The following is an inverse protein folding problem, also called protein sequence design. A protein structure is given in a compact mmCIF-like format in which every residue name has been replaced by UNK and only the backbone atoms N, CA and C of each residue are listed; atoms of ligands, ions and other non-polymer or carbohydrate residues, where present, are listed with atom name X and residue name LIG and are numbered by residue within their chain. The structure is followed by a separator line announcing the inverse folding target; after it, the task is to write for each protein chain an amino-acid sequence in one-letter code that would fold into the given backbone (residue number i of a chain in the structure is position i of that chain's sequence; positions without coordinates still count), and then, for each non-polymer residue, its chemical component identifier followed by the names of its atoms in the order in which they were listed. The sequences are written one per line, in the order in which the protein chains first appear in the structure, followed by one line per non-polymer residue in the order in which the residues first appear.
data_IF_081465909519
#
_entry.id   IF_081465909519
#
_cell.length_a   1.000
_cell.length_b   1.000
_cell.length_c   1.000
_cell.angle_alpha   90.00
_cell.angle_beta   90.00
_cell.angle_gamma   90.00
#
_symmetry.space_group_name_H-M   'P 1'
#
loop_
_entity.id
_entity.type
_entity.pdbx_description
1 polymer ?
#
# COMPACT_ATOMS: atom_id res chain seq x y z
N UNK A 1 -13.83 -6.80 35.24
CA UNK A 1 -14.09 -5.90 34.60
C UNK A 1 -14.36 -4.58 35.71
N UNK A 2 -15.13 -4.68 36.40
CA UNK A 2 -15.79 -3.31 37.16
C UNK A 2 -14.68 -2.89 38.47
N UNK A 3 -13.98 -3.43 38.81
CA UNK A 3 -12.21 -3.23 39.49
C UNK A 3 -11.78 -2.62 38.05
N UNK A 4 -11.73 -2.99 37.52
CA UNK A 4 -10.20 -2.17 35.92
C UNK A 4 -11.04 -0.95 35.84
N UNK A 5 -12.23 -1.14 35.59
CA UNK A 5 -12.91 0.52 35.12
C UNK A 5 -12.70 1.40 36.42
N UNK A 6 -13.06 0.58 37.78
CA UNK A 6 -12.83 1.91 38.56
C UNK A 6 -11.65 2.51 39.06
N UNK A 7 -10.76 1.93 39.09
CA UNK A 7 -9.54 1.96 39.22
C UNK A 7 -8.82 2.95 37.84
N UNK A 8 -9.15 3.11 36.83
CA UNK A 8 -9.03 3.40 35.28
C UNK A 8 -9.47 5.09 35.97
N UNK A 9 -10.95 5.23 36.61
CA UNK A 9 -11.32 6.54 36.78
C UNK A 9 -10.89 7.13 37.88
N UNK A 10 -10.12 6.31 38.46
CA UNK A 10 -9.31 6.99 40.09
C UNK A 10 -8.03 7.43 39.44
N UNK A 11 -7.47 7.07 38.79
CA UNK A 11 -6.46 7.27 38.62
C UNK A 11 -6.18 7.97 37.19
N UNK A 12 -7.04 8.39 36.22
CA UNK A 12 -7.31 9.20 35.48
C UNK A 12 -5.93 9.98 34.39
N UNK A 13 -5.28 10.55 34.99
CA UNK A 13 -3.65 11.21 34.30
C UNK A 13 -3.02 10.26 33.88
N UNK A 14 -2.52 9.33 34.83
CA UNK A 14 -1.71 8.27 34.44
C UNK A 14 -1.86 7.20 33.49
N UNK A 15 -3.44 6.67 33.52
CA UNK A 15 -4.15 6.10 32.58
C UNK A 15 -4.39 6.91 30.63
N UNK A 16 -5.00 8.60 30.79
CA UNK A 16 -5.01 9.19 29.72
C UNK A 16 -3.14 9.19 29.20
N UNK A 17 -2.38 9.05 30.20
CA UNK A 17 -0.74 9.12 28.60
C UNK A 17 -1.00 8.24 27.96
N UNK A 18 -1.22 6.65 28.77
CA UNK A 18 -1.22 5.17 28.12
C UNK A 18 -1.78 5.17 26.73
N UNK A 19 -3.67 5.67 27.09
CA UNK A 19 -3.89 6.03 26.23
C UNK A 19 -3.60 6.87 25.24
N UNK A 20 -2.78 8.00 25.38
CA UNK A 20 -2.24 8.57 24.65
C UNK A 20 -1.28 7.98 23.56
N UNK A 21 -0.38 7.33 24.43
CA UNK A 21 0.79 6.49 23.77
C UNK A 21 0.18 5.20 22.77
N UNK A 22 -0.86 4.84 23.48
CA UNK A 22 -1.15 3.49 22.57
C UNK A 22 -1.87 4.02 21.18
N UNK A 23 -2.59 5.46 21.33
CA UNK A 23 -3.07 6.25 19.96
C UNK A 23 -2.33 6.22 19.18
N UNK A 24 -1.38 7.26 19.63
CA UNK A 24 0.07 8.04 18.41
C UNK A 24 0.64 6.88 17.76
N UNK A 25 1.04 5.47 18.22
CA UNK A 25 1.68 4.23 18.21
C UNK A 25 0.44 3.98 17.04
N UNK A 26 -0.39 3.64 17.42
CA UNK A 26 -1.75 2.95 16.67
C UNK A 26 -1.77 4.14 15.59
N UNK A 27 -2.09 5.23 15.57
CA UNK A 27 -2.50 5.92 14.20
C UNK A 27 -1.38 6.37 13.83
N UNK A 28 0.25 5.78 13.98
CA UNK A 28 1.32 6.00 13.02
C UNK A 28 1.75 4.70 11.84
N UNK A 29 1.05 3.54 12.61
CA UNK A 29 1.32 2.07 12.21
C UNK A 29 -0.09 2.21 11.23
N UNK A 30 -0.99 2.72 11.34
CA UNK A 30 -2.31 3.15 10.32
C UNK A 30 -1.95 3.80 9.32
N UNK A 31 -1.03 4.87 9.54
CA UNK A 31 -0.85 5.75 8.43
C UNK A 31 0.37 5.08 7.89
N UNK A 32 1.26 4.54 8.10
CA UNK A 32 2.27 4.45 7.90
C UNK A 32 1.99 2.84 6.99
N UNK A 33 0.50 2.08 7.19
CA UNK A 33 0.18 1.02 6.46
C UNK A 33 -0.49 1.16 5.38
N UNK A 34 -1.37 2.51 5.44
CA UNK A 34 -2.07 3.41 4.59
C UNK A 34 -0.82 3.54 3.17
N UNK A 35 0.07 4.71 3.46
CA UNK A 35 0.92 5.08 2.67
C UNK A 35 2.08 3.48 2.38
N UNK A 36 2.00 2.41 2.98
CA UNK A 36 2.91 1.44 2.26
C UNK A 36 1.91 0.53 0.80
N UNK A 37 0.52 0.48 1.33
CA UNK A 37 -0.52 -0.08 0.74
C UNK A 37 -0.89 0.86 -0.47
N UNK A 38 -0.75 2.00 -0.38
CA UNK A 38 -1.07 3.30 -1.35
C UNK A 38 -0.16 3.04 -2.63
N UNK A 39 1.06 3.41 -2.26
CA UNK A 39 2.53 3.52 -2.88
C UNK A 39 2.72 2.11 -4.04
N UNK A 40 2.69 0.51 -3.24
CA UNK A 40 2.46 -0.65 -3.66
C UNK A 40 1.24 -0.85 -4.58
N UNK A 41 0.36 -0.10 -4.22
CA UNK A 41 -0.95 -0.14 -5.42
C UNK A 41 -0.38 0.40 -6.81
N UNK A 42 0.32 2.22 -6.51
CA UNK A 42 0.30 3.14 -7.67
C UNK A 42 1.48 2.40 -8.37
N UNK A 43 1.88 1.61 -8.08
CA UNK A 43 3.20 0.77 -9.11
C UNK A 43 2.76 -0.27 -9.95
N UNK A 44 1.49 -0.76 -9.66
CA UNK A 44 0.78 -1.60 -10.20
C UNK A 44 -0.69 -1.22 -11.12
N UNK A 45 -1.66 -0.45 -10.71
CA UNK A 45 -2.43 -0.24 -10.84
C UNK A 45 -3.08 -0.42 -11.83
N UNK A 46 -2.03 0.14 -13.29
CA UNK A 46 -2.34 -0.72 -14.74
C UNK A 46 -2.28 -1.98 -15.23
N UNK A 47 -1.39 -2.76 -14.24
CA UNK A 47 -1.70 -4.19 -14.27
C UNK A 47 -2.81 -5.00 -13.96
N UNK A 48 -3.11 -4.41 -12.37
CA UNK A 48 -4.31 -4.76 -12.18
C UNK A 48 -5.44 -4.99 -12.86
N UNK A 49 -5.64 -3.94 -13.65
CA UNK A 49 -6.40 -3.95 -14.32
C UNK A 49 -7.13 -4.87 -15.47
N UNK A 50 -5.64 -5.33 -16.25
CA UNK A 50 -5.97 -6.55 -16.95
C UNK A 50 -6.57 -7.65 -16.68
N UNK A 51 -6.51 -7.89 -15.72
CA UNK A 51 -7.00 -9.10 -15.19
C UNK A 51 -6.07 -10.00 -15.75
N UNK A 52 -4.83 -10.07 -16.29
CA UNK A 52 -4.05 -11.15 -16.78
C UNK A 52 -3.20 -12.00 -15.88
N UNK A 53 -2.85 -13.23 -16.16
CA UNK A 53 -2.62 -14.30 -15.67
C UNK A 53 -0.71 -14.52 -15.98
N UNK A 54 -0.25 -13.88 -16.80
CA UNK A 54 0.84 -13.68 -16.92
C UNK A 54 1.69 -12.64 -18.09
N UNK A 55 3.05 -12.32 -17.38
CA UNK A 55 3.59 -11.84 -18.87
C UNK A 55 4.89 -12.16 -19.60
N UNK A 56 4.70 -12.19 -20.63
CA UNK A 56 6.29 -12.67 -21.18
C UNK A 56 7.28 -11.14 -21.75
N UNK A 57 8.27 -11.68 -21.24
CA UNK A 57 9.67 -10.76 -21.55
C UNK A 57 10.64 -11.16 -21.88
N UNK A 58 11.35 -10.63 -22.91
CA UNK A 58 12.84 -11.16 -23.45
C UNK A 58 13.75 -11.44 -21.77
N UNK A 59 14.28 -13.15 -22.12
CA UNK A 59 14.93 -13.77 -21.84
C UNK A 59 16.33 -13.20 -21.04
N UNK A 60 16.34 -11.88 -22.13
CA UNK A 60 17.84 -10.87 -21.36
C UNK A 60 17.57 -9.66 -20.42
N UNK A 61 15.83 -9.60 -20.38
CA UNK A 61 15.46 -8.46 -19.91
C UNK A 61 15.73 -8.46 -18.36
N UNK A 62 16.01 -9.77 -17.64
CA UNK A 62 16.23 -9.50 -16.25
C UNK A 62 15.03 -9.37 -15.58
N UNK A 63 13.57 -9.84 -16.04
CA UNK A 63 12.50 -9.68 -15.27
C UNK A 63 12.06 -8.13 -15.67
N UNK A 64 12.73 -7.50 -16.01
CA UNK A 64 12.76 -6.15 -16.06
C UNK A 64 12.25 -5.12 -17.79
N UNK A 65 10.83 -4.86 -17.19
CA UNK A 65 10.13 -4.87 -18.64
C UNK A 65 10.55 -3.45 -19.20
N UNK A 66 11.21 -2.18 -18.45
CA UNK A 66 11.91 -1.18 -19.28
C UNK A 66 13.24 -1.52 -20.23
N UNK A 67 13.39 -2.82 -19.27
CA UNK A 67 14.87 -3.50 -20.55
C UNK A 67 14.21 -4.35 -21.58
N UNK A 68 12.93 -5.07 -21.58
CA UNK A 68 12.82 -5.73 -22.32
C UNK A 68 12.83 -5.45 -23.98
N UNK A 69 12.51 -5.72 -25.10
CA UNK A 69 12.46 -5.61 -26.66
C UNK A 69 12.31 -7.21 -26.84
N UNK A 70 11.02 -7.02 -27.77
CA UNK A 70 10.71 -8.35 -28.60
C UNK A 70 10.59 -7.66 -29.72
N UNK A 71 10.67 -8.30 -31.04
CA UNK A 71 10.26 -8.11 -32.30
C UNK A 71 9.01 -9.03 -32.26
N UNK A 72 8.07 -8.32 -32.85
CA UNK A 72 6.79 -8.93 -32.91
C UNK A 72 6.74 -9.91 -33.92
N UNK A 73 6.98 -9.47 -35.36
CA UNK A 73 6.97 -10.73 -36.24
C UNK A 73 8.05 -11.70 -35.76
N UNK A 74 9.04 -12.43 -35.19
CA UNK A 74 9.67 -13.27 -34.41
C UNK A 74 8.66 -14.21 -33.69
N UNK A 75 7.28 -13.45 -33.06
CA UNK A 75 6.61 -13.88 -32.18
C UNK A 75 4.91 -13.98 -32.85
N UNK A 76 4.58 -13.58 -33.83
CA UNK A 76 3.26 -13.42 -34.76
C UNK A 76 2.62 -14.38 -34.47
N UNK A 77 2.99 -15.61 -34.79
CA UNK A 77 1.94 -16.87 -34.48
C UNK A 77 1.69 -17.11 -32.88
N UNK A 78 1.56 -16.20 -32.02
CA UNK A 78 1.52 -16.34 -30.72
C UNK A 78 0.10 -15.27 -30.88
N UNK A 79 -0.33 -14.68 -31.13
CA UNK A 79 -1.36 -13.39 -31.45
C UNK A 79 -2.48 -14.41 -31.73
N UNK A 80 -2.70 -15.51 -32.10
CA UNK A 80 -3.52 -16.47 -32.93
C UNK A 80 -4.65 -16.25 -31.68
N UNK A 81 -5.63 -15.42 -31.25
CA UNK A 81 -6.89 -15.67 -30.56
C UNK A 81 -6.87 -14.26 -29.76
N UNK A 82 -7.86 -13.54 -28.32
CA UNK A 82 -7.76 -12.65 -27.72
C UNK A 82 -6.88 -12.74 -26.88
N UNK A 83 -6.22 -14.13 -26.12
CA UNK A 83 -5.63 -14.33 -24.85
C UNK A 83 -4.22 -13.60 -24.38
N UNK A 84 -3.73 -13.05 -25.99
CA UNK A 84 -2.58 -12.48 -25.91
C UNK A 84 -2.35 -11.47 -26.75
N UNK A 85 -1.72 -10.27 -25.69
CA UNK A 85 -1.98 -9.09 -26.74
C UNK A 85 -0.24 -8.05 -26.17
N UNK A 86 -0.24 -7.76 -27.25
CA UNK A 86 1.52 -6.85 -27.10
C UNK A 86 1.23 -5.85 -26.72
N UNK A 87 2.54 -5.29 -26.02
CA UNK A 87 2.59 -4.09 -24.54
C UNK A 87 3.61 -3.27 -25.49
N UNK A 88 3.52 -2.19 -26.05
CA UNK A 88 4.70 -0.83 -25.92
C UNK A 88 4.99 -0.58 -24.67
N UNK A 89 5.86 -0.53 -23.61
CA UNK A 89 6.01 0.50 -22.65
C UNK A 89 7.51 1.68 -22.78
N UNK A 90 7.48 2.73 -22.37
CA UNK A 90 8.42 3.64 -22.05
C UNK A 90 8.27 4.72 -20.99
N UNK A 91 9.02 5.53 -20.67
CA UNK A 91 8.96 6.56 -19.74
C UNK A 91 8.75 7.68 -20.53
N UNK A 92 7.92 8.68 -20.55
CA UNK A 92 7.56 10.14 -20.74
C UNK A 92 7.40 11.49 -19.90
N UNK A 93 8.39 12.27 -20.52
CA UNK A 93 8.07 13.83 -19.92
C UNK A 93 6.43 14.27 -20.46
N UNK A 94 5.45 14.47 -20.12
CA UNK A 94 4.69 15.45 -20.86
C UNK A 94 4.74 16.68 -20.70
N UNK A 95 5.32 17.73 -21.73
CA UNK A 95 4.72 18.99 -21.90
C UNK A 95 3.88 19.00 -22.67
N UNK A 96 2.48 20.46 -22.02
CA UNK A 96 1.48 21.14 -22.70
C UNK A 96 1.84 22.31 -22.93
N UNK A 97 1.01 23.20 -23.89
CA UNK A 97 0.83 24.28 -24.73
C UNK A 97 1.73 25.32 -24.20
N UNK A 98 1.47 25.59 -22.67
CA UNK A 98 2.28 27.05 -22.10
C UNK A 98 3.45 26.11 -21.47
N UNK A 99 4.44 24.96 -21.79
CA UNK A 99 5.41 24.98 -21.95
C UNK A 99 6.60 25.16 -20.23
N UNK A 100 5.58 25.13 -19.22
CA UNK A 100 5.90 25.41 -18.13
C UNK A 100 6.26 24.62 -16.45
N UNK A 101 4.94 23.68 -16.97
CA UNK A 101 5.03 22.25 -16.27
C UNK A 101 4.98 21.14 -16.78
N UNK A 102 6.60 20.48 -16.81
CA UNK A 102 6.87 18.75 -16.61
C UNK A 102 6.14 17.94 -16.40
N UNK A 103 5.34 16.94 -16.82
CA UNK A 103 4.57 16.00 -16.03
C UNK A 103 5.15 14.40 -16.10
N UNK A 104 5.49 13.92 -15.48
CA UNK A 104 6.23 11.89 -15.92
C UNK A 104 5.36 11.76 -15.86
N UNK A 105 5.27 11.10 -17.03
CA UNK A 105 4.24 10.15 -17.20
C UNK A 105 4.65 8.52 -17.47
N UNK A 106 3.83 7.36 -17.79
CA UNK A 106 4.50 6.13 -17.97
C UNK A 106 3.27 6.12 -19.41
N UNK A 107 4.03 5.68 -20.65
CA UNK A 107 3.31 5.42 -21.85
C UNK A 107 3.09 3.63 -22.06
N UNK A 108 1.57 3.61 -22.10
CA UNK A 108 1.81 2.08 -22.50
C UNK A 108 1.14 2.24 -24.19
N UNK A 109 1.86 1.24 -25.35
CA UNK A 109 1.47 1.45 -26.23
C UNK A 109 0.80 -0.07 -26.71
N UNK A 110 -0.84 -0.10 -27.26
CA UNK A 110 -1.45 -1.37 -27.55
C UNK A 110 -2.27 -1.16 -28.35
N UNK A 111 -2.83 -2.36 -28.87
CA UNK A 111 -4.35 -2.19 -29.96
C UNK A 111 -5.30 -1.63 -29.22
N UNK A 112 -6.46 -1.05 -29.42
CA UNK A 112 -7.12 -0.83 -28.98
C UNK A 112 -8.44 -1.77 -28.27
N UNK A 113 -8.15 -2.81 -29.70
CA UNK A 113 -9.47 -3.78 -29.95
C UNK A 113 -8.73 -5.27 -28.50
N UNK A 114 -7.55 -5.13 -27.97
CA UNK A 114 -7.10 -5.58 -26.72
C UNK A 114 -7.45 -5.70 -25.64
N UNK A 115 -7.33 -6.47 -24.98
CA UNK A 115 -8.17 -6.60 -22.98
C UNK A 115 -7.17 -6.04 -22.55
N UNK A 116 -6.26 -4.76 -23.19
CA UNK A 116 -5.52 -4.12 -22.36
C UNK A 116 -5.55 -2.80 -22.51
N UNK A 117 -6.51 -2.32 -23.70
CA UNK A 117 -7.43 -1.55 -23.78
C UNK A 117 -8.50 -0.47 -22.25
N UNK A 118 -8.05 0.66 -21.73
CA UNK A 118 -8.40 0.91 -20.56
C UNK A 118 -10.14 1.37 -20.58
N UNK A 119 -10.58 1.41 -19.31
CA UNK A 119 -12.04 1.35 -19.34
C UNK A 119 -12.36 3.36 -19.51
N UNK A 120 -12.90 3.98 -20.31
CA UNK A 120 -12.68 5.58 -20.71
C UNK A 120 -14.14 6.01 -19.43
N UNK A 121 -13.51 6.95 -18.34
CA UNK A 121 -14.41 7.24 -17.81
C UNK A 121 -14.79 8.54 -18.08
N UNK A 122 -14.44 9.28 -18.58
CA UNK A 122 -14.48 10.50 -19.77
C UNK A 122 -14.15 10.75 -21.03
N UNK A 123 -14.85 11.34 -21.83
CA UNK A 123 -14.54 11.73 -23.51
C UNK A 123 -14.71 10.42 -24.30
N UNK A 124 -13.99 10.10 -24.94
CA UNK A 124 -14.20 9.24 -26.28
C UNK A 124 -13.02 8.09 -26.42
N UNK A 125 -13.46 6.96 -27.15
CA UNK A 125 -12.25 6.02 -27.29
C UNK A 125 -11.12 6.96 -28.21
N UNK A 126 -10.12 6.51 -28.36
CA UNK A 126 -9.16 7.07 -29.48
C UNK A 126 -9.68 6.32 -30.62
N UNK A 127 -9.81 6.85 -31.84
CA UNK A 127 -10.13 6.45 -32.90
C UNK A 127 -8.75 6.98 -34.24
N UNK A 128 -7.91 7.93 -34.03
CA UNK A 128 -7.45 8.18 -34.95
C UNK A 128 -5.78 8.38 -34.63
N UNK A 129 -4.60 8.22 -35.52
CA UNK A 129 -3.55 8.60 -34.94
C UNK A 129 -2.80 9.34 -33.99
N UNK A 130 -2.05 9.78 -33.12
CA UNK A 130 -1.72 10.68 -32.27
C UNK A 130 -2.75 11.09 -31.37
N UNK A 131 -3.97 10.06 -30.78
CA UNK A 131 -5.27 10.56 -29.95
C UNK A 131 -4.43 9.64 -28.65
N UNK A 132 -4.88 9.92 -27.43
CA UNK A 132 -4.08 9.53 -26.52
C UNK A 132 -5.28 9.05 -25.55
N UNK A 133 -5.31 8.17 -24.32
CA UNK A 133 -6.30 8.25 -23.33
C UNK A 133 -5.35 8.82 -21.89
N UNK A 134 -5.63 9.50 -21.31
CA UNK A 134 -4.55 9.84 -20.30
C UNK A 134 -5.18 9.44 -18.82
N UNK A 135 -4.94 8.90 -18.03
CA UNK A 135 -5.33 8.59 -16.50
C UNK A 135 -5.24 10.26 -15.82
N UNK A 136 -6.52 9.71 -14.91
CA UNK A 136 -7.14 11.44 -14.43
C UNK A 136 -5.98 11.69 -13.08
N UNK A 137 -4.85 11.25 -13.33
CA UNK A 137 -3.99 12.29 -12.38
C UNK A 137 -3.17 13.16 -13.12
N UNK A 138 -3.41 12.86 -14.18
CA UNK A 138 -2.60 13.87 -15.51
C UNK A 138 -3.90 14.97 -15.37
N UNK A 139 -4.63 14.48 -15.25
CA UNK A 139 -6.31 15.57 -15.17
C UNK A 139 -6.20 16.23 -14.07
N UNK A 140 -6.11 15.74 -13.17
CA UNK A 140 -5.55 17.15 -11.77
C UNK A 140 -4.34 17.27 -11.75
N UNK A 141 -4.08 17.67 -12.55
CA UNK A 141 -2.72 18.04 -12.19
C UNK A 141 -2.42 19.38 -14.05
N UNK A 142 -3.70 19.91 -14.55
CA UNK A 142 -4.41 20.15 -15.08
C UNK A 142 -4.52 20.48 -16.71
N UNK A 143 -4.18 19.10 -16.86
CA UNK A 143 -4.50 18.90 -18.25
C UNK A 143 -5.67 18.32 -18.60
N UNK A 144 -6.20 18.77 -19.90
CA UNK A 144 -7.68 18.63 -20.05
C UNK A 144 -8.13 18.31 -21.45
N UNK A 145 -9.43 17.66 -21.61
CA UNK A 145 -9.64 16.96 -23.01
C UNK A 145 -9.45 18.00 -24.16
N UNK A 146 -8.76 17.60 -25.01
CA UNK A 146 -8.77 18.35 -26.41
C UNK A 146 -6.86 19.10 -26.36
N UNK A 147 -6.86 18.75 -25.27
CA UNK A 147 -5.09 19.39 -24.86
C UNK A 147 -4.29 18.22 -25.90
N UNK A 148 -2.93 19.36 -26.42
CA UNK A 148 -1.80 18.09 -26.95
C UNK A 148 -0.78 18.19 -25.57
N UNK A 149 -0.36 16.91 -25.76
CA UNK A 149 1.05 16.81 -24.90
C UNK A 149 2.30 16.39 -26.09
N UNK A 150 3.06 17.19 -25.87
CA UNK A 150 4.15 16.61 -25.93
C UNK A 150 5.33 15.77 -25.60
N UNK A 151 5.78 14.86 -25.94
CA UNK A 151 5.97 13.88 -25.19
C UNK A 151 7.16 13.66 -25.60
N UNK A 152 8.43 13.54 -24.48
CA UNK A 152 9.50 13.26 -24.23
C UNK A 152 10.66 14.57 -25.63
N UNK A 153 9.64 15.45 -25.77
CA UNK A 153 10.32 16.48 -26.88
C UNK A 153 10.33 16.00 -28.27
N UNK A 154 9.39 15.14 -28.51
CA UNK A 154 8.90 14.66 -29.91
C UNK A 154 8.08 15.76 -30.92
N UNK A 155 8.30 16.24 -31.98
CA UNK A 155 7.88 16.84 -32.98
C UNK A 155 6.54 16.72 -33.35
N UNK A 156 5.88 15.37 -32.67
CA UNK A 156 4.38 15.26 -32.73
C UNK A 156 3.80 15.32 -30.90
N UNK A 157 2.86 16.42 -31.89
CA UNK A 157 1.46 16.32 -30.70
C UNK A 157 0.19 15.45 -30.41
N UNK A 158 0.02 14.84 -29.17
CA UNK A 158 -0.77 13.86 -28.82
C UNK A 158 -1.69 14.30 -28.48
N UNK A 159 -2.92 14.40 -28.88
CA UNK A 159 -4.29 14.80 -28.73
C UNK A 159 -4.55 14.21 -27.27
N UNK A 160 -4.96 14.58 -26.21
CA UNK A 160 -5.87 13.63 -25.06
C UNK A 160 -7.39 13.74 -25.43
N UNK A 161 -7.74 12.73 -26.02
CA UNK A 161 -9.49 12.34 -26.53
C UNK A 161 -10.25 11.65 -25.64
N UNK A 162 -9.48 11.21 -24.28
CA UNK A 162 -10.29 10.34 -22.77
C UNK A 162 -9.47 10.42 -21.68
N UNK A 163 -10.07 10.01 -20.53
CA UNK A 163 -9.72 9.84 -19.67
C UNK A 163 -10.10 8.38 -18.82
N UNK A 164 -8.95 7.89 -17.98
CA UNK A 164 -9.67 6.25 -17.62
C UNK A 164 -9.18 7.13 -16.24
N UNK A 165 -9.48 5.77 -15.34
CA UNK A 165 -9.10 6.26 -13.68
C UNK A 165 -8.16 4.71 -13.24
N UNK A 166 -7.30 4.53 -12.29
CA UNK A 166 -6.77 3.67 -11.86
C UNK A 166 -5.81 3.38 -12.53
N UNK A 167 -5.47 4.21 -13.59
CA UNK A 167 -4.40 3.22 -14.11
C UNK A 167 -2.94 3.56 -14.17
N UNK A 168 -1.97 3.46 -13.66
CA UNK A 168 -0.53 3.76 -12.98
C UNK A 168 0.24 2.55 -13.35
N UNK A 169 1.79 3.07 -13.29
CA UNK A 169 2.39 2.02 -13.36
C UNK A 169 4.10 2.74 -12.61
N UNK A 170 5.00 2.55 -12.09
CA UNK A 170 5.91 2.71 -11.25
C UNK A 170 5.53 4.09 -10.79
N UNK A 171 4.65 4.33 -10.52
CA UNK A 171 3.84 5.49 -9.24
C UNK A 171 3.72 6.60 -10.02
N UNK A 172 3.50 6.60 -11.04
CA UNK A 172 3.27 7.58 -12.74
C UNK A 172 2.04 7.31 -13.21
N UNK A 173 1.22 8.25 -13.35
CA UNK A 173 -0.02 8.22 -14.15
C UNK A 173 0.37 7.70 -15.77
N UNK A 174 -0.50 6.88 -16.28
CA UNK A 174 0.18 6.51 -17.62
C UNK A 174 -0.74 7.17 -18.68
N UNK A 175 -0.09 7.05 -19.53
CA UNK A 175 -0.62 7.51 -21.22
C UNK A 175 -0.90 6.29 -21.99
N UNK A 176 -2.34 6.06 -22.24
CA UNK A 176 -2.40 5.28 -23.45
C UNK A 176 -2.10 5.91 -24.40
N UNK A 177 -2.00 5.20 -25.73
CA UNK A 177 -1.74 5.25 -27.01
C UNK A 177 -1.40 3.78 -27.96
N UNK A 178 -2.19 4.29 -29.67
CA UNK A 178 -1.41 3.15 -30.42
C UNK A 178 -0.61 2.35 -30.29
N UNK A 179 -0.53 1.40 -30.88
CA UNK A 179 1.05 0.39 -30.74
C UNK A 179 1.96 1.37 -31.88
N UNK A 180 1.40 1.39 -32.90
CA UNK A 180 2.04 2.31 -33.57
C UNK A 180 2.88 3.45 -33.35
N UNK A 181 2.31 4.90 -32.80
CA UNK A 181 2.54 5.77 -32.14
C UNK A 181 3.31 5.65 -31.33
N UNK A 182 3.21 4.41 -30.41
CA UNK A 182 4.25 3.83 -29.59
C UNK A 182 5.68 3.91 -29.78
N UNK A 183 5.70 2.98 -30.99
CA UNK A 183 6.62 2.84 -32.13
C UNK A 183 7.67 4.17 -32.23
N UNK A 184 6.76 5.05 -33.14
CA UNK A 184 7.55 6.57 -33.44
C UNK A 184 8.00 7.27 -32.35
N UNK A 185 7.02 7.42 -31.09
CA UNK A 185 7.77 7.91 -29.93
C UNK A 185 9.24 7.36 -29.36
N UNK A 186 8.92 5.83 -29.43
CA UNK A 186 9.96 5.37 -28.70
C UNK A 186 11.18 5.26 -29.57
N UNK A 187 11.21 4.35 -30.74
CA UNK A 187 12.14 4.23 -31.90
C UNK A 187 12.21 5.23 -33.52
N UNK A 188 11.49 6.17 -33.24
CA UNK A 188 11.34 7.52 -34.30
C UNK A 188 10.68 6.89 -35.40
N UNK A 189 9.97 5.54 -35.47
CA UNK A 189 9.76 4.78 -36.64
C UNK A 189 8.83 3.83 -36.23
N UNK A 190 7.44 4.04 -37.09
CA UNK A 190 6.42 3.13 -36.69
C UNK A 190 6.91 1.73 -37.33
N UNK A 191 7.51 1.75 -38.33
CA UNK A 191 8.39 0.81 -39.17
C UNK A 191 9.01 -0.13 -38.09
N UNK A 192 9.80 0.11 -36.80
CA UNK A 192 9.97 -0.79 -36.15
C UNK A 192 9.03 -2.12 -35.64
N UNK A 193 8.96 -2.93 -35.69
CA UNK A 193 7.61 -3.47 -34.95
C UNK A 193 8.05 -4.03 -33.66
N UNK A 194 8.94 -3.45 -33.23
CA UNK A 194 9.03 -3.68 -31.60
C UNK A 194 8.04 -3.43 -30.35
N UNK A 195 8.17 -4.46 -29.59
CA UNK A 195 7.28 -4.45 -28.61
C UNK A 195 8.19 -4.50 -27.08
N UNK A 196 7.30 -4.22 -25.96
CA UNK A 196 8.11 -4.52 -24.98
C UNK A 196 7.78 -5.61 -24.27
N UNK A 197 6.54 -6.19 -23.93
CA UNK A 197 6.38 -7.19 -23.72
C UNK A 197 4.93 -8.06 -24.72
N UNK A 198 4.25 -9.54 -24.42
CA UNK A 198 3.49 -10.25 -24.68
C UNK A 198 2.68 -10.32 -23.02
N UNK A 199 1.22 -9.90 -23.14
CA UNK A 199 0.87 -10.29 -21.86
C UNK A 199 -0.28 -11.33 -22.32
N UNK A 200 -0.23 -12.04 -21.35
CA UNK A 200 -1.38 -13.43 -21.31
C UNK A 200 -2.28 -13.68 -20.48
N UNK A 201 -3.96 -13.45 -21.03
CA UNK A 201 -4.68 -13.22 -19.98
C UNK A 201 -5.11 -14.70 -19.59
N UNK A 202 -5.18 -15.45 -20.47
CA UNK A 202 -5.57 -17.28 -19.60
C UNK A 202 -3.66 -18.25 -19.13
N UNK A 203 -4.08 -19.23 -18.69
CA UNK A 203 -3.03 -19.66 -18.35
C UNK A 203 -2.20 -20.70 -19.59
N UNK A 204 -2.17 -20.16 -20.39
CA UNK A 204 -1.57 -20.45 -21.66
C UNK A 204 0.15 -20.28 -21.51
N UNK A 205 0.56 -21.51 -21.81
CA UNK A 205 2.30 -21.47 -21.72
C UNK A 205 2.67 -21.49 -22.84
N UNK A 206 3.92 -20.19 -22.52
CA UNK A 206 4.64 -20.01 -23.92
C UNK A 206 5.89 -20.71 -23.56
N UNK A 207 6.48 -21.33 -24.33
CA UNK A 207 7.84 -21.63 -24.59
C UNK A 207 8.53 -21.93 -25.83
N UNK A 208 8.95 -20.72 -26.01
CA UNK A 208 9.67 -20.52 -27.21
C UNK A 208 11.13 -20.06 -26.76
N UNK A 209 12.25 -19.91 -27.19
CA UNK A 209 13.39 -19.42 -26.89
C UNK A 209 13.58 -18.13 -27.42
N UNK A 210 14.25 -17.74 -25.90
CA UNK A 210 14.99 -16.26 -25.82
C UNK A 210 13.80 -15.64 -25.06
N UNK A 211 12.20 -16.37 -24.44
CA UNK A 211 11.44 -15.89 -23.78
C UNK A 211 11.20 -15.85 -22.60
N UNK A 212 10.78 -15.14 -21.80
CA UNK A 212 10.57 -15.28 -20.37
C UNK A 212 9.15 -15.21 -19.53
N UNK A 213 8.32 -16.59 -19.69
CA UNK A 213 7.24 -16.13 -19.37
C UNK A 213 7.19 -16.01 -17.67
N UNK A 214 6.60 -15.16 -16.88
CA UNK A 214 6.45 -14.85 -15.92
C UNK A 214 4.86 -14.70 -14.89
N UNK A 215 4.25 -15.31 -13.86
CA UNK A 215 3.35 -15.11 -13.31
C UNK A 215 3.35 -13.61 -13.38
N UNK A 216 2.13 -12.82 -13.32
CA UNK A 216 1.99 -11.31 -12.97
C UNK A 216 2.64 -10.99 -11.43
N UNK A 217 1.94 -11.90 -10.18
CA UNK A 217 2.60 -11.59 -9.10
C UNK A 217 3.92 -11.57 -9.30
N UNK A 218 4.87 -12.76 -10.05
CA UNK A 218 6.80 -12.58 -9.62
C UNK A 218 6.95 -11.44 -10.70
N UNK A 219 6.13 -10.97 -11.65
CA UNK A 219 6.57 -9.80 -12.53
C UNK A 219 6.39 -8.58 -11.26
N UNK A 220 5.58 -8.44 -10.86
CA UNK A 220 5.00 -7.18 -9.80
C UNK A 220 5.97 -7.31 -8.67
N UNK A 221 6.50 -8.44 -8.09
CA UNK A 221 7.61 -8.48 -7.18
C UNK A 221 8.65 -7.81 -7.66
N UNK A 222 9.13 -8.10 -8.66
CA UNK A 222 10.65 -7.85 -9.75
C UNK A 222 10.33 -6.62 -10.58
N UNK A 223 9.28 -5.78 -10.23
CA UNK A 223 9.38 -4.16 -10.38
C UNK A 223 10.53 -3.77 -9.71
N UNK A 224 11.02 -2.58 -10.10
CA UNK A 224 12.20 -2.32 -9.76
C UNK A 224 11.88 -1.15 -8.90
N UNK A 225 12.27 -1.11 -7.22
CA UNK A 225 12.13 -0.79 -6.17
C UNK A 225 11.05 -0.75 -5.63
N UNK A 226 9.85 -2.02 -6.01
CA UNK A 226 8.84 -2.62 -5.17
C UNK A 226 9.10 -3.34 -3.99
N UNK A 227 9.73 -3.90 -4.22
CA UNK A 227 10.29 -4.93 -2.88
C UNK A 227 11.35 -4.69 -2.01
N UNK A 228 12.09 -3.89 -2.03
CA UNK A 228 12.44 -2.57 -1.14
C UNK A 228 11.73 -1.76 -0.59
N UNK A 229 10.64 -1.27 -1.13
CA UNK A 229 9.63 0.01 -0.53
C UNK A 229 8.87 -1.31 0.18
N UNK A 230 7.91 -2.19 -0.20
CA UNK A 230 7.38 -3.23 0.89
C UNK A 230 7.96 -3.89 2.20
N UNK A 231 9.61 -4.17 2.04
CA UNK A 231 10.36 -4.48 3.01
C UNK A 231 10.85 -3.04 3.95
N UNK A 232 10.89 -2.50 3.41
CA UNK A 232 10.82 -1.39 4.09
C UNK A 232 9.92 -0.40 5.36
N UNK A 233 8.48 -0.69 4.73
CA UNK A 233 7.40 -0.33 5.24
C UNK A 233 7.27 -1.21 6.15
N UNK A 234 7.14 -2.79 5.88
CA UNK A 234 6.58 -3.99 6.81
C UNK A 234 7.98 -4.06 7.82
N UNK A 235 8.67 -3.93 7.56
CA UNK A 235 9.96 -3.56 8.77
C UNK A 235 9.54 -2.35 9.60
N UNK A 236 9.63 -1.25 9.29
CA UNK A 236 8.98 -0.21 10.53
C UNK A 236 7.31 -0.52 11.22
N UNK A 237 6.71 -0.71 9.97
CA UNK A 237 5.30 -1.71 11.04
C UNK A 237 5.66 -2.21 12.09
N UNK A 238 6.18 -3.35 11.82
CA UNK A 238 6.68 -4.25 12.96
C UNK A 238 7.80 -3.47 14.01
N UNK A 239 8.30 -2.85 13.78
CA UNK A 239 9.09 -2.31 14.57
C UNK A 239 7.63 -1.37 15.62
N UNK A 240 7.19 -0.69 15.03
CA UNK A 240 6.24 0.38 15.92
C UNK A 240 5.27 -0.27 16.53
N UNK A 241 5.35 -1.94 15.88
CA UNK A 241 3.97 -2.94 16.86
C UNK A 241 4.79 -3.49 18.42
N UNK A 242 6.08 -3.70 17.95
CA UNK A 242 6.62 -4.18 19.09
C UNK A 242 7.51 -3.27 20.13
N UNK A 243 7.51 -1.67 19.12
CA UNK A 243 7.09 -0.60 20.46
C UNK A 243 6.26 -0.87 21.50
N UNK A 244 5.19 -0.59 20.76
CA UNK A 244 3.46 -1.13 21.23
C UNK A 244 3.77 -2.08 22.44
N UNK A 245 4.29 -2.95 22.56
CA UNK A 245 4.77 -4.33 23.39
C UNK A 245 5.39 -3.77 24.50
N UNK A 246 6.54 -3.74 24.13
CA UNK A 246 7.71 -2.76 25.27
C UNK A 246 7.13 -1.43 25.85
N UNK A 247 6.23 -0.42 25.23
CA UNK A 247 5.76 0.39 26.11
C UNK A 247 4.56 0.03 26.88
N UNK A 248 3.74 -0.34 26.40
CA UNK A 248 2.55 -1.05 27.47
C UNK A 248 2.77 -2.16 28.16
N UNK A 249 4.19 -2.87 27.85
CA UNK A 249 4.73 -3.74 29.18
C UNK A 249 5.13 -2.84 30.70
N UNK A 250 6.32 -1.64 30.03
CA UNK A 250 6.61 -0.76 31.02
C UNK A 250 6.12 0.10 31.89
N UNK A 251 4.86 0.45 31.21
CA UNK A 251 3.76 1.41 31.80
C UNK A 251 2.93 0.59 32.65
N UNK A 252 2.45 -0.45 31.85
CA UNK A 252 1.58 -1.42 33.06
C UNK A 252 2.45 -1.98 34.25
N UNK A 253 4.08 -1.95 34.06
CA UNK A 253 4.19 -2.54 35.07
C UNK A 253 4.95 -1.93 36.14
N UNK A 254 5.27 -0.79 35.74
CA UNK A 254 5.08 0.78 36.65
C UNK A 254 3.93 0.66 37.47
N UNK A 255 2.86 1.21 36.80
CA UNK A 255 1.31 1.59 37.42
C UNK A 255 1.34 -0.07 38.81
N UNK A 256 1.74 -1.38 37.81
CA UNK A 256 1.60 -2.53 38.97
C UNK A 256 2.73 -2.41 40.46
N UNK A 257 3.68 -2.13 40.08
CA UNK A 257 4.45 -1.44 41.29
C UNK A 257 4.12 -0.66 42.35
N UNK A 258 3.63 0.27 41.80
CA UNK A 258 2.97 1.55 42.38
C UNK A 258 1.66 0.95 43.62
N UNK A 259 0.99 0.06 42.96
CA UNK A 259 -0.34 -0.79 43.64
C UNK A 259 0.09 -1.67 44.10
N UNK A 260 1.62 -2.21 44.82
CA UNK A 260 1.89 -3.51 44.83
C UNK A 260 1.23 -3.67 46.70
N UNK A 261 1.38 -2.04 47.36
CA UNK A 261 0.48 -2.14 48.56
C UNK A 261 -1.11 -2.43 48.54
N UNK A 262 -1.72 -2.23 47.70
CA UNK A 262 -3.43 -1.82 47.68
C UNK A 262 -3.14 -3.34 47.18
N UNK A 263 -2.62 -3.81 46.40
CA UNK A 263 -2.89 -5.16 45.83
C UNK A 263 -2.78 -6.50 47.28
N UNK A 264 -1.34 -6.21 48.02
CA UNK A 264 -1.50 -7.08 49.27
C UNK A 264 -2.25 -6.43 50.46
N UNK A 265 -2.88 -5.73 50.69
CA UNK A 265 -3.90 -5.36 51.28
C UNK A 265 -5.39 -6.45 50.55
N UNK A 266 -5.79 -6.42 49.32
CA UNK A 266 -6.85 -7.24 49.06
C UNK A 266 -6.37 -8.47 49.09
N UNK A 267 -5.06 -8.87 48.65
CA UNK A 267 -4.55 -10.44 49.30
C UNK A 267 -4.89 -10.85 50.13
N UNK A 268 -5.01 -10.31 51.56
CA UNK A 268 -5.20 -10.58 52.67
C UNK A 268 -6.23 -10.26 53.19
N UNK A 269 -7.31 -9.21 52.38
CA UNK A 269 -8.73 -9.92 52.45
C UNK A 269 -9.46 -10.78 51.92
N UNK A 270 -8.55 -11.89 51.39
CA UNK A 270 -8.86 -13.29 50.77
C UNK A 270 -9.03 -13.13 48.64
N UNK A 271 -8.99 -12.14 48.32
CA UNK A 271 -9.00 -11.87 47.20
C UNK A 271 -8.17 -12.31 46.22
N UNK A 272 -8.40 -13.73 45.74
CA UNK A 272 -7.51 -14.55 45.23
C UNK A 272 -6.53 -13.62 43.81
N UNK A 273 -5.41 -14.07 43.47
CA UNK A 273 -4.81 -13.11 42.60
C UNK A 273 -5.11 -13.29 41.43
N UNK A 274 -6.00 -14.45 40.61
CA UNK A 274 -6.60 -14.42 39.46
C UNK A 274 -7.60 -13.06 38.69
N UNK A 275 -8.34 -13.15 40.13
CA UNK A 275 -9.11 -11.53 39.86
C UNK A 275 -8.00 -10.40 39.77
N UNK A 276 -6.84 -10.55 40.22
CA UNK A 276 -6.74 -9.23 40.27
C UNK A 276 -5.45 -9.02 39.25
N UNK A 277 -5.28 -10.09 38.32
CA UNK A 277 -4.46 -10.71 36.82
C UNK A 277 -5.48 -10.07 36.15
N UNK A 278 -7.21 -10.60 35.90
CA UNK A 278 -8.20 -10.47 35.40
C UNK A 278 -8.38 -8.86 35.03
N UNK A 279 -8.28 -8.10 36.41
CA UNK A 279 -8.38 -6.88 35.91
C UNK A 279 -7.31 -5.82 35.37
N UNK A 280 -6.09 -6.13 35.34
CA UNK A 280 -4.93 -5.98 34.84
C UNK A 280 -5.29 -6.40 33.18
N UNK A 281 -5.81 -7.22 33.12
CA UNK A 281 -6.05 -7.88 31.19
C UNK A 281 -7.24 -6.66 31.00
N UNK A 282 -8.11 -6.30 31.89
CA UNK A 282 -9.15 -5.52 31.36
C UNK A 282 -8.79 -4.31 31.15
N UNK A 283 -7.53 -4.02 31.84
CA UNK A 283 -6.83 -2.57 31.73
C UNK A 283 -6.53 -2.44 30.68
N UNK A 284 -5.24 -3.33 30.46
CA UNK A 284 -4.78 -3.18 28.85
C UNK A 284 -6.00 -3.20 27.93
N UNK A 285 -7.11 -3.88 28.27
CA UNK A 285 -7.73 -4.20 26.99
C UNK A 285 -8.68 -3.03 26.77
N UNK A 286 -8.90 -2.24 27.47
CA UNK A 286 -9.82 -1.43 27.96
C UNK A 286 -9.01 0.39 27.49
N UNK A 287 -7.93 0.22 27.87
CA UNK A 287 -7.03 1.37 27.39
C UNK A 287 -6.20 1.35 25.68
N UNK A 288 -6.51 -0.25 25.55
CA UNK A 288 -5.70 -0.07 23.89
C UNK A 288 -7.02 -0.02 22.91
N UNK A 289 -8.36 -0.35 23.33
CA UNK A 289 -9.27 -0.55 22.45
C UNK A 289 -9.53 1.19 22.43
N UNK A 290 -9.46 1.95 23.52
CA UNK A 290 -9.46 3.49 23.39
C UNK A 290 -8.50 4.19 22.62
N UNK A 291 -7.59 3.64 22.58
CA UNK A 291 -6.41 4.10 22.24
C UNK A 291 -6.46 4.10 20.51
N UNK A 292 -6.63 2.77 19.70
CA UNK A 292 -6.96 2.41 18.78
C UNK A 292 -7.98 2.94 18.26
N UNK A 293 -9.03 3.17 18.76
CA UNK A 293 -10.24 4.05 18.39
C UNK A 293 -10.37 5.51 18.27
N UNK A 294 -9.47 6.11 18.64
CA UNK A 294 -9.49 7.63 18.39
C UNK A 294 -8.30 7.37 17.64
N UNK A 295 -7.13 5.87 17.26
CA UNK A 295 -6.35 6.23 16.03
C UNK A 295 -7.02 6.04 14.86
N UNK A 296 -8.17 5.50 15.29
CA UNK A 296 -9.25 5.44 14.07
C UNK A 296 -9.84 6.40 13.46
N UNK A 297 -10.51 7.25 14.13
CA UNK A 297 -11.33 8.44 13.69
C UNK A 297 -10.04 9.20 13.51
N UNK A 298 -9.29 9.52 14.59
CA UNK A 298 -7.88 10.40 13.62
C UNK A 298 -7.51 10.18 12.34
N UNK A 299 -7.63 8.68 11.86
CA UNK A 299 -7.00 8.05 10.72
C UNK A 299 -8.24 9.01 9.68
N UNK A 300 -9.38 8.72 9.47
CA UNK A 300 -10.61 9.25 8.76
C UNK A 300 -10.67 10.84 8.86
N UNK A 301 -10.32 11.44 9.98
CA UNK A 301 -9.95 12.68 9.69
C UNK A 301 -8.97 13.05 8.74
N UNK A 302 -7.97 12.40 9.00
CA UNK A 302 -6.36 12.45 7.98
C UNK A 302 -7.06 12.62 6.38
N UNK A 303 -7.48 11.05 6.23
CA UNK A 303 -8.41 11.03 4.93
C UNK A 303 -9.15 12.24 4.12
N UNK A 304 -9.43 13.12 4.81
CA UNK A 304 -10.46 13.80 4.47
C UNK A 304 -9.90 15.24 4.38
N UNK A 305 -8.51 15.28 4.43
CA UNK A 305 -7.43 16.57 4.15
C UNK A 305 -6.44 16.16 3.63
N UNK A 306 -6.03 14.89 3.05
CA UNK A 306 -4.96 14.87 2.35
C UNK A 306 -4.82 14.98 1.30
N UNK A 307 -4.25 15.58 0.42
CA UNK A 307 -4.42 15.65 -0.80
C UNK A 307 -3.91 14.71 -1.84
N UNK A 308 -5.21 14.61 -2.82
CA UNK A 308 -5.55 13.22 -3.92
C UNK A 308 -4.25 13.05 -4.48
N UNK A 309 -2.77 13.72 -4.56
CA UNK A 309 -1.83 13.37 -5.01
C UNK A 309 -1.19 12.59 -4.17
N UNK A 310 -1.86 12.47 -2.78
CA UNK A 310 -1.17 11.42 -2.07
C UNK A 310 -0.94 9.86 -1.94
N UNK A 311 -0.31 9.11 -1.93
CA UNK A 311 -0.22 7.88 -2.33
C UNK A 311 -1.25 6.97 -0.96
N UNK A 312 -2.37 7.48 -0.57
CA UNK A 312 -2.78 7.12 0.86
C UNK A 312 -4.23 6.16 0.39
N UNK A 313 -4.27 4.86 0.92
CA UNK A 313 -4.95 3.66 0.61
C UNK A 313 -5.01 3.47 1.30
N UNK A 314 -6.74 3.26 2.15
CA UNK A 314 -7.16 2.46 3.70
C UNK A 314 -7.89 1.21 3.06
N UNK A 315 -6.80 -0.09 3.45
CA UNK A 315 -7.25 -1.27 3.52
C UNK A 315 -7.71 -1.84 4.93
N UNK A 316 -9.06 -1.76 4.64
CA UNK A 316 -9.83 -2.30 5.86
C UNK A 316 -9.68 -3.71 6.70
N UNK A 317 -9.23 -4.62 6.09
CA UNK A 317 -8.88 -6.09 5.85
C UNK A 317 -7.49 -5.56 6.35
N UNK A 318 -6.37 -5.12 6.58
CA UNK A 318 -4.88 -4.73 6.94
C UNK A 318 -5.17 -4.08 8.36
N UNK A 319 -6.17 -3.17 8.22
CA UNK A 319 -6.10 -2.55 9.66
C UNK A 319 -7.02 -3.68 10.62
N UNK A 320 -7.94 -4.53 10.41
CA UNK A 320 -8.29 -5.38 11.41
C UNK A 320 -7.31 -6.46 11.67
N UNK A 321 -6.65 -6.87 10.94
CA UNK A 321 -5.60 -7.50 11.30
C UNK A 321 -4.54 -6.59 12.16
N UNK A 322 -3.91 -5.58 11.75
CA UNK A 322 -3.04 -4.82 12.78
C UNK A 322 -4.10 -4.27 14.16
N UNK A 323 -5.33 -4.01 14.31
CA UNK A 323 -5.93 -4.33 14.99
C UNK A 323 -5.59 -5.49 16.12
N UNK A 324 -5.81 -6.54 15.47
CA UNK A 324 -5.72 -7.46 16.30
C UNK A 324 -4.58 -8.11 16.83
N UNK A 325 -3.56 -7.42 15.88
CA UNK A 325 -2.42 -7.78 16.54
C UNK A 325 -1.74 -6.62 17.52
N UNK A 326 -2.37 -5.53 17.31
CA UNK A 326 -1.82 -4.34 18.55
C UNK A 326 -2.39 -4.92 19.85
N UNK A 327 -3.87 -5.42 19.90
CA UNK A 327 -4.47 -5.68 20.94
C UNK A 327 -3.63 -7.06 21.94
N UNK A 328 -3.05 -8.19 20.93
CA UNK A 328 -2.53 -9.14 21.17
C UNK A 328 -1.39 -9.06 21.74
N UNK A 329 -0.20 -7.73 21.21
CA UNK A 329 0.67 -7.58 21.77
C UNK A 329 1.02 -6.28 22.71
N UNK A 330 -0.08 -5.77 22.94
CA UNK A 330 -0.90 -4.75 24.68
C UNK A 330 -1.01 -6.01 25.36
N UNK A 331 -1.99 -7.08 25.49
CA UNK A 331 -1.86 -7.92 26.31
C UNK A 331 -0.85 -8.51 26.75
N UNK A 332 0.27 -9.31 25.83
CA UNK A 332 1.15 -9.62 25.87
C UNK A 332 2.47 -9.31 26.60
N UNK A 333 2.35 -7.85 26.45
CA UNK A 333 2.88 -6.33 27.40
C UNK A 333 2.87 -6.51 28.82
N UNK A 334 1.96 -6.72 29.03
CA UNK A 334 0.70 -6.71 30.33
C UNK A 334 1.04 -8.42 31.08
N UNK A 335 1.80 -9.09 30.50
CA UNK A 335 2.06 -10.27 31.01
C UNK A 335 3.12 -10.14 31.96
N UNK A 336 4.18 -9.00 31.76
CA UNK A 336 5.39 -8.85 32.29
C UNK A 336 5.12 -8.09 33.99
N UNK A 337 3.79 -7.64 33.86
CA UNK A 337 3.20 -7.03 35.09
C UNK A 337 2.58 -8.10 36.10
N UNK A 338 2.04 -9.25 35.20
CA UNK A 338 1.35 -10.31 35.70
C UNK A 338 2.64 -11.22 36.83
N UNK A 339 3.65 -11.21 36.30
CA UNK A 339 4.65 -12.04 37.12
C UNK A 339 5.32 -11.17 38.74
N UNK A 340 4.96 -9.70 38.29
CA UNK A 340 5.22 -9.60 39.85
C UNK A 340 4.01 -9.01 40.74
N UNK A 341 2.46 -9.40 39.97
CA UNK A 341 1.66 -9.56 41.26
C UNK A 341 1.87 -10.65 42.14
N UNK A 342 2.34 -11.55 41.04
CA UNK A 342 2.51 -13.17 41.68
C UNK A 342 3.07 -13.39 42.76
N UNK A 343 4.45 -12.42 42.54
CA UNK A 343 5.14 -12.36 43.54
C UNK A 343 4.86 -11.82 45.56
N UNK A 344 3.55 -10.76 45.41
CA UNK A 344 3.34 -10.14 46.35
C UNK A 344 3.08 -10.85 47.56
N UNK A 345 4.12 -11.14 48.34
CA UNK A 345 3.95 -11.46 49.79
C UNK A 345 2.93 -10.71 50.44
N UNK A 346 1.89 -11.29 51.09
CA UNK A 346 0.84 -9.87 51.52
C UNK A 346 1.52 -9.96 52.94
N UNK A 347 2.20 -10.22 53.45
CA UNK A 347 2.71 -9.95 54.96
C UNK A 347 3.61 -9.16 54.98
N UNK A 348 4.96 -8.88 53.86
CA UNK A 348 5.54 -7.84 53.91
C UNK A 348 4.89 -6.68 53.26
N UNK A 349 3.67 -6.51 52.00
CA UNK A 349 2.81 -5.76 52.06
C UNK A 349 2.13 -4.80 53.00
N UNK A 350 2.00 -5.34 53.79
CA UNK A 350 1.02 -5.08 55.18
C UNK A 350 2.28 -4.65 56.15
N UNK A 351 3.03 -5.09 56.35
CA UNK A 351 3.87 -4.67 57.87
C UNK A 351 5.12 -3.90 57.78
N UNK A 352 4.78 -2.64 56.75
CA UNK A 352 5.69 -1.68 55.89
C UNK A 352 6.98 -1.75 56.61
N UNK A 353 8.10 -1.70 55.51
CA UNK A 353 9.10 -1.33 55.40
C UNK A 353 9.35 -0.61 54.51
#
# INVERSE_FOLDING_TARGET
LFLAFKEIVYSRGRYRLVVAVVFLITYMVFFLSSLSVGLARLNRLALDQWQAESIVLSEYANKNLIASTLKEEEYSRLFQGDSIAALGQTSAVANYEDGTDKLNAQVFGLSWDSFLAPDIIEGRPAENAYEVIADKRLQQKGVKLGDQLQLNGSERLYQVVGFTEDNSFFTQPVIFMDLDDFRELKYGSSQVKNISALVVKDGQKIEEAGLSQLSMSDFIENIPGYQPQVLTFSFMIGAMVLITFLVLGIFMYIITIQKTHLYGIMRAQGIASGKIIASIFWQIFILSTLGISLAVLALLGTQLVLPASMPFYSDWRAYAGLIVLIVFMSLAGGLLSIHRVLKIDPITAIGGE
#
